data_IF_055644270306
#
_entry.id   IF_055644270306
#
_cell.length_a   1.000
_cell.length_b   1.000
_cell.length_c   1.000
_cell.angle_alpha   90.00
_cell.angle_beta   90.00
_cell.angle_gamma   90.00
#
_symmetry.space_group_name_H-M   'P 1'
#
loop_
_entity.id
_entity.type
_entity.pdbx_description
1 polymer ?
#
# COMPACT_ATOMS: atom_id res chain seq x y z
N UNK A 1 19.50 -8.72 -14.77
CA UNK A 1 19.01 -8.51 -13.08
C UNK A 1 19.17 -7.14 -12.99
N UNK A 2 18.17 -6.45 -12.46
CA UNK A 2 18.00 -5.56 -12.15
C UNK A 2 18.63 -4.86 -10.83
N UNK A 3 19.66 -4.18 -10.35
CA UNK A 3 20.03 -3.79 -9.55
C UNK A 3 18.99 -3.46 -8.44
N UNK A 4 19.25 -3.71 -7.12
CA UNK A 4 18.10 -3.28 -6.33
C UNK A 4 18.90 -1.53 -5.98
N UNK A 5 17.53 -0.48 -6.04
CA UNK A 5 17.72 0.70 -5.96
C UNK A 5 17.28 0.89 -4.31
N UNK A 6 18.90 1.10 -3.93
CA UNK A 6 18.93 1.43 -2.99
C UNK A 6 18.67 2.51 -2.60
N UNK A 7 17.33 2.80 -2.31
CA UNK A 7 17.20 3.93 -1.56
C UNK A 7 17.99 5.14 -0.78
N UNK A 8 18.69 5.83 -0.53
CA UNK A 8 19.03 6.85 0.31
C UNK A 8 18.49 6.84 1.60
N UNK A 9 19.37 7.05 2.48
CA UNK A 9 18.54 6.92 4.13
C UNK A 9 17.87 8.36 3.92
N UNK A 10 16.16 7.58 4.44
CA UNK A 10 15.36 8.34 4.37
C UNK A 10 14.74 8.70 5.63
N UNK A 11 14.75 10.25 5.75
CA UNK A 11 14.26 10.99 7.10
C UNK A 11 12.77 10.87 7.59
N UNK A 12 12.49 9.18 7.94
CA UNK A 12 11.11 8.84 8.69
C UNK A 12 10.20 10.14 8.94
N UNK A 13 10.69 11.31 9.38
CA UNK A 13 9.51 12.46 9.98
C UNK A 13 9.47 13.27 8.92
N UNK A 14 10.70 13.55 7.64
CA UNK A 14 10.18 13.58 6.42
C UNK A 14 8.68 13.53 5.40
N UNK A 15 9.07 11.74 5.60
CA UNK A 15 8.20 10.85 4.81
C UNK A 15 6.62 11.21 5.65
N UNK A 16 6.34 11.17 6.92
CA UNK A 16 5.50 11.22 8.18
C UNK A 16 4.81 12.85 7.53
N UNK A 17 5.78 13.46 7.93
CA UNK A 17 5.22 15.26 7.50
C UNK A 17 4.60 15.25 6.33
N UNK A 18 4.88 14.53 4.72
CA UNK A 18 4.90 14.40 3.52
C UNK A 18 3.38 14.01 3.82
N UNK A 19 3.27 13.08 4.12
CA UNK A 19 2.00 12.10 4.62
C UNK A 19 0.66 12.90 4.94
N UNK A 20 0.88 13.34 5.96
CA UNK A 20 0.32 14.25 7.13
C UNK A 20 -0.20 15.78 5.95
N UNK A 21 0.01 15.77 5.25
CA UNK A 21 0.11 17.04 4.64
C UNK A 21 -0.82 16.26 3.20
N UNK A 22 -1.14 15.32 2.88
CA UNK A 22 -1.68 15.01 1.59
C UNK A 22 -3.48 14.87 2.44
N UNK A 23 -4.45 14.90 1.45
CA UNK A 23 -5.95 15.19 1.52
C UNK A 23 -6.44 13.54 2.24
N UNK A 24 -6.86 13.44 3.33
CA UNK A 24 -7.23 12.46 4.16
C UNK A 24 -8.87 12.39 4.17
N UNK A 25 -9.37 11.68 3.27
CA UNK A 25 -10.87 11.35 3.20
C UNK A 25 -11.72 10.42 4.54
N UNK A 26 -10.61 9.75 4.98
CA UNK A 26 -10.92 8.93 6.24
C UNK A 26 -11.04 9.38 7.30
N UNK A 27 -10.60 10.86 7.62
CA UNK A 27 -10.43 11.73 8.85
C UNK A 27 -11.06 12.36 8.42
N UNK A 28 -11.52 13.14 7.51
CA UNK A 28 -12.25 14.10 6.83
C UNK A 28 -13.92 13.95 6.77
N UNK A 29 -14.05 12.55 6.36
CA UNK A 29 -15.35 11.78 5.93
C UNK A 29 -15.71 12.07 4.50
N UNK A 30 -15.01 13.04 3.98
CA UNK A 30 -15.49 13.24 2.25
C UNK A 30 -14.88 12.74 1.50
N UNK A 31 -15.17 12.23 0.77
CA UNK A 31 -15.28 11.29 -0.47
C UNK A 31 -14.80 12.97 -1.93
N UNK A 32 -13.59 12.96 -2.24
CA UNK A 32 -13.18 14.34 -3.64
C UNK A 32 -14.13 13.02 -4.92
N UNK A 33 -14.14 13.39 -6.14
CA UNK A 33 -14.57 12.68 -7.44
C UNK A 33 -13.77 11.35 -7.33
N UNK A 34 -14.15 10.46 -7.62
CA UNK A 34 -13.54 8.98 -7.71
C UNK A 34 -12.96 9.25 -8.50
N UNK A 35 -11.54 8.67 -8.89
CA UNK A 35 -10.49 9.05 -10.07
C UNK A 35 -9.65 7.97 -9.58
N UNK A 36 -8.78 7.01 -10.47
CA UNK A 36 -7.78 6.01 -10.62
C UNK A 36 -6.55 7.07 -11.07
N UNK A 37 -6.51 8.12 -11.74
CA UNK A 37 -5.75 8.72 -12.51
C UNK A 37 -4.23 8.92 -11.53
N UNK A 38 -4.54 9.55 -10.24
CA UNK A 38 -3.48 9.94 -9.34
C UNK A 38 -2.50 8.28 -8.89
N UNK A 39 -3.41 7.94 -8.20
CA UNK A 39 -2.74 6.28 -8.39
C UNK A 39 -2.07 5.78 -9.36
N UNK A 40 -2.53 5.80 -10.51
CA UNK A 40 -2.02 4.87 -11.18
C UNK A 40 -1.02 6.17 -12.19
N UNK A 41 -0.81 7.57 -12.12
CA UNK A 41 0.68 8.01 -12.18
C UNK A 41 1.40 7.41 -10.92
N UNK A 42 1.34 7.61 -9.88
CA UNK A 42 2.15 7.25 -8.62
C UNK A 42 3.09 5.75 -8.95
N UNK A 43 1.77 4.70 -9.52
CA UNK A 43 2.67 3.40 -9.69
C UNK A 43 3.61 3.27 -10.48
N UNK A 44 2.97 3.98 -12.04
CA UNK A 44 3.73 3.97 -12.87
C UNK A 44 5.15 4.86 -12.79
N UNK A 45 5.15 5.70 -11.97
CA UNK A 45 6.70 6.27 -11.63
C UNK A 45 7.32 5.88 -10.32
N UNK A 46 6.44 4.44 -9.72
CA UNK A 46 7.43 3.24 -9.19
C UNK A 46 7.49 2.03 -9.80
N UNK A 47 7.34 2.49 -10.90
CA UNK A 47 7.87 1.39 -11.91
C UNK A 47 6.42 0.19 -12.36
N UNK A 48 5.54 0.28 -11.75
CA UNK A 48 4.58 -0.65 -11.43
C UNK A 48 4.53 -2.13 -10.74
N UNK A 49 4.79 -1.49 -9.70
CA UNK A 49 5.01 -2.45 -8.56
C UNK A 49 3.82 -3.34 -8.26
N UNK A 50 2.34 -2.68 -8.33
CA UNK A 50 1.33 -4.12 -8.49
C UNK A 50 1.50 -5.50 -9.64
N UNK A 51 2.15 -5.15 -10.50
CA UNK A 51 2.13 -5.80 -11.42
C UNK A 51 3.46 -7.24 -11.23
N UNK A 52 3.85 -6.63 -10.09
CA UNK A 52 5.35 -7.96 -9.39
C UNK A 52 4.93 -9.34 -9.39
N UNK A 53 3.84 -9.27 -8.95
CA UNK A 53 3.17 -10.37 -8.21
C UNK A 53 1.38 -10.65 -8.61
N UNK A 54 1.02 -11.68 -8.50
CA UNK A 54 -0.42 -11.93 -8.19
C UNK A 54 -0.98 -11.30 -7.19
N UNK A 55 -2.14 -10.70 -7.27
CA UNK A 55 -3.11 -10.68 -6.12
C UNK A 55 -4.26 -11.38 -5.82
N UNK A 56 -4.78 -11.55 -4.79
CA UNK A 56 -6.16 -11.54 -4.78
C UNK A 56 -6.87 -10.46 -3.88
N UNK A 57 -7.60 -9.61 -4.69
CA UNK A 57 -8.44 -8.61 -4.21
C UNK A 57 -9.82 -9.07 -3.12
N UNK A 58 -9.94 -8.44 -2.13
CA UNK A 58 -10.53 -8.88 -1.46
C UNK A 58 -12.08 -7.75 -1.52
N UNK A 59 -13.03 -7.27 -1.83
CA UNK A 59 -14.09 -6.50 -1.27
C UNK A 59 -15.11 -7.55 -0.52
N UNK A 60 -16.31 -6.24 -0.59
CA UNK A 60 -17.56 -6.76 0.11
C UNK A 60 -18.19 -5.51 1.52
N UNK A 61 -19.01 -5.94 2.04
CA UNK A 61 -19.63 -4.64 2.82
C UNK A 61 -19.10 -4.73 4.28
N UNK A 62 -18.93 -6.50 4.79
CA UNK A 62 -18.45 -6.58 5.87
C UNK A 62 -17.54 -8.28 5.78
N UNK A 63 -16.95 -7.95 6.79
CA UNK A 63 -15.77 -9.35 7.19
C UNK A 63 -14.87 -9.61 5.84
N UNK A 64 -13.85 -7.98 4.99
CA UNK A 64 -13.01 -8.25 4.13
C UNK A 64 -11.94 -8.68 4.93
N UNK A 65 -11.58 -7.83 5.85
CA UNK A 65 -10.67 -7.64 6.80
C UNK A 65 -10.08 -9.22 7.33
N UNK A 66 -10.95 -9.93 7.95
CA UNK A 66 -11.37 -11.58 7.98
C UNK A 66 -10.84 -12.46 6.97
N UNK A 67 -11.33 -11.94 5.90
CA UNK A 67 -11.01 -13.08 4.72
C UNK A 67 -9.95 -12.67 4.41
N UNK A 68 -9.49 -11.74 3.87
CA UNK A 68 -7.93 -11.21 3.65
C UNK A 68 -7.10 -12.10 4.42
N UNK A 69 -7.46 -12.10 5.95
CA UNK A 69 -6.68 -12.58 7.08
C UNK A 69 -6.69 -14.01 7.07
N UNK A 70 -7.83 -14.49 7.04
CA UNK A 70 -7.59 -16.13 6.62
C UNK A 70 -7.29 -16.63 5.74
N UNK A 71 -7.45 -16.03 4.17
CA UNK A 71 -6.81 -16.21 2.93
C UNK A 71 -5.31 -16.08 2.94
N UNK A 72 -4.66 -14.75 3.56
CA UNK A 72 -3.06 -14.85 3.69
C UNK A 72 -2.54 -15.92 5.04
N UNK A 73 -3.28 -16.79 6.02
CA UNK A 73 -2.87 -17.58 6.39
C UNK A 73 -2.83 -19.35 5.94
N UNK A 74 -4.30 -19.46 4.87
CA UNK A 74 -4.20 -20.45 4.42
C UNK A 74 -3.55 -20.89 3.31
N UNK A 75 -2.62 -19.55 2.53
CA UNK A 75 -1.77 -19.14 1.48
C UNK A 75 -0.27 -19.56 2.09
N UNK A 76 -0.19 -18.89 2.92
CA UNK A 76 1.15 -18.95 4.00
C UNK A 76 1.73 -20.73 4.35
N UNK A 77 0.45 -21.37 5.00
CA UNK A 77 0.43 -22.59 5.32
C UNK A 77 0.98 -23.73 3.97
N UNK A 78 1.10 -23.17 2.85
CA UNK A 78 1.63 -23.75 1.80
C UNK A 78 2.58 -23.38 0.95
N UNK A 79 3.58 -22.88 2.28
CA UNK A 79 5.10 -22.23 2.14
C UNK A 79 5.15 -20.79 1.64
N UNK A 80 4.06 -20.36 0.79
CA UNK A 80 4.30 -19.03 0.06
C UNK A 80 4.49 -17.83 0.73
N UNK A 81 5.21 -16.87 0.83
CA UNK A 81 5.64 -15.48 0.32
C UNK A 81 4.27 -14.68 0.41
N UNK A 82 3.44 -14.08 1.25
CA UNK A 82 2.37 -13.64 1.52
C UNK A 82 2.32 -12.31 2.32
N UNK A 83 1.75 -10.92 1.32
CA UNK A 83 1.81 -9.66 1.62
C UNK A 83 0.43 -9.53 1.86
N UNK A 84 -0.05 -8.86 3.06
CA UNK A 84 -1.68 -8.62 3.16
C UNK A 84 -1.45 -6.81 3.34
N UNK A 85 -2.39 -6.22 2.36
CA UNK A 85 -2.72 -4.99 2.46
C UNK A 85 -4.36 -4.98 3.15
N UNK A 86 -4.74 -4.40 4.60
CA UNK A 86 -5.97 -3.93 4.98
C UNK A 86 -6.03 -2.80 5.49
N UNK A 87 -7.25 -2.03 5.46
CA UNK A 87 -8.07 -0.61 6.47
C UNK A 87 -8.66 -0.59 7.07
N UNK A 88 -9.24 0.24 7.98
CA UNK A 88 -8.03 1.07 8.51
C UNK A 88 -7.30 0.15 9.59
N UNK A 89 -6.19 1.05 9.72
CA UNK A 89 -5.37 0.97 11.37
C UNK A 89 -5.67 0.82 12.08
N UNK A 90 -5.45 0.40 13.56
CA UNK A 90 -6.14 0.49 14.90
C UNK A 90 -5.46 1.38 15.63
N UNK A 91 -3.78 0.97 15.73
CA UNK A 91 -3.08 1.82 16.40
C UNK A 91 -1.56 2.73 15.66
N UNK A 92 -0.82 1.52 14.60
CA UNK A 92 -0.15 2.05 13.85
C UNK A 92 -0.52 2.38 12.42
N UNK A 93 0.42 2.90 11.71
CA UNK A 93 0.06 2.77 10.08
C UNK A 93 0.69 1.62 9.55
N UNK A 94 1.90 1.37 10.32
CA UNK A 94 2.54 0.40 9.92
C UNK A 94 1.28 -1.28 10.09
N UNK A 95 0.24 -1.20 10.39
CA UNK A 95 -0.37 -2.12 10.62
C UNK A 95 -1.41 -2.65 9.53
N UNK A 96 -1.35 -2.09 8.11
CA UNK A 96 -2.12 -1.80 7.17
C UNK A 96 -1.01 -2.49 6.39
N UNK A 97 0.14 -3.07 6.30
CA UNK A 97 1.00 -3.86 5.80
C UNK A 97 1.74 -4.70 6.08
N UNK A 98 1.22 -5.91 5.96
CA UNK A 98 1.53 -7.21 6.45
C UNK A 98 2.34 -8.08 5.90
N UNK A 99 3.57 -8.54 6.22
CA UNK A 99 4.47 -9.61 5.41
C UNK A 99 4.36 -11.09 6.43
N UNK A 100 4.44 -12.22 6.06
CA UNK A 100 4.26 -13.35 6.64
C UNK A 100 3.51 -13.53 8.13
N UNK A 101 1.96 -13.01 7.95
CA UNK A 101 1.25 -12.54 9.36
C UNK A 101 1.80 -11.75 10.19
N UNK A 102 2.55 -10.76 10.24
CA UNK A 102 2.53 -10.14 10.93
C UNK A 102 3.34 -8.40 10.03
N UNK A 103 2.46 -7.45 11.00
CA UNK A 103 3.03 -5.87 10.72
C UNK A 103 4.48 -5.61 10.12
N UNK A 104 4.83 -4.90 8.78
CA UNK A 104 6.20 -4.09 8.70
C UNK A 104 6.64 -3.96 9.87
N UNK A 105 7.68 -3.43 9.55
CA UNK A 105 8.35 -2.71 10.56
C UNK A 105 8.35 -0.81 10.26
N UNK A 106 8.08 -0.29 11.71
CA UNK A 106 7.73 1.05 11.34
C UNK A 106 8.65 2.08 10.13
N UNK A 107 10.02 1.64 10.51
CA UNK A 107 11.01 1.83 9.38
C UNK A 107 10.83 1.58 8.31
N UNK A 108 10.57 0.26 7.69
CA UNK A 108 9.97 -0.62 6.54
C UNK A 108 8.76 0.42 5.65
N UNK A 109 7.66 1.10 6.76
CA UNK A 109 6.48 1.36 6.35
C UNK A 109 7.09 3.27 5.62
N UNK A 110 8.16 3.54 6.60
CA UNK A 110 8.56 5.09 5.99
C UNK A 110 9.72 4.88 5.39
N UNK A 111 10.06 3.75 4.90
CA UNK A 111 10.81 3.78 3.72
C UNK A 111 9.98 3.56 2.18
N UNK A 112 8.84 2.16 2.85
CA UNK A 112 7.88 2.56 1.62
C UNK A 112 7.05 4.05 1.33
N UNK A 113 6.38 4.73 2.22
CA UNK A 113 6.13 5.98 2.17
C UNK A 113 7.06 7.04 1.67
N UNK A 114 7.79 7.32 2.00
CA UNK A 114 9.44 8.01 1.20
C UNK A 114 9.63 7.67 -0.19
N UNK A 115 9.69 6.32 -0.76
CA UNK A 115 10.04 6.12 -2.08
C UNK A 115 8.56 6.44 -2.85
N UNK A 116 7.35 6.59 -2.63
CA UNK A 116 5.67 7.16 -2.92
C UNK A 116 5.91 8.88 -2.76
N UNK A 117 6.88 9.41 -1.89
CA UNK A 117 6.78 10.82 -1.94
C UNK A 117 7.59 11.07 -2.93
N UNK A 118 8.77 10.44 -3.13
CA UNK A 118 9.47 10.76 -4.19
C UNK A 118 9.32 10.69 -5.53
N UNK A 119 8.35 9.67 -5.86
CA UNK A 119 7.99 9.20 -7.41
C UNK A 119 6.32 9.99 -7.54
N UNK A 120 6.21 10.33 -6.53
CA UNK A 120 4.89 11.60 -6.75
C UNK A 120 5.67 12.58 -7.34
N UNK A 121 6.27 13.11 -6.35
CA UNK A 121 7.71 14.51 -7.08
C UNK A 121 7.86 14.46 -8.84
N UNK A 122 8.32 13.27 -8.79
CA UNK A 122 9.05 13.14 -10.33
C UNK A 122 7.54 13.27 -11.05
N UNK A 123 6.75 12.40 -10.91
CA UNK A 123 5.53 12.86 -11.82
C UNK A 123 4.86 14.28 -11.29
N UNK A 124 4.96 14.52 -10.88
CA UNK A 124 3.83 16.18 -10.47
C UNK A 124 2.93 15.62 -10.02
N UNK A 125 2.18 14.90 -9.80
CA UNK A 125 1.08 14.27 -8.92
C UNK A 125 0.97 14.27 -7.55
N UNK A 126 0.23 14.96 -7.02
CA UNK A 126 -0.34 14.85 -5.63
C UNK A 126 -1.40 13.55 -5.03
N UNK A 127 -1.32 12.61 -4.45
CA UNK A 127 -2.03 11.70 -4.29
C UNK A 127 -3.20 12.14 -2.86
N UNK A 128 -3.82 11.33 -2.59
CA UNK A 128 -5.19 11.67 -1.17
C UNK A 128 -3.71 10.41 -0.61
N UNK A 129 -4.44 10.96 0.71
CA UNK A 129 -3.39 9.82 1.73
C UNK A 129 -3.49 8.61 1.84
N UNK A 130 -5.19 8.03 1.74
CA UNK A 130 -4.98 6.69 1.29
C UNK A 130 -4.39 5.78 0.07
N UNK A 131 -4.23 7.02 -1.09
CA UNK A 131 -3.57 6.34 -2.73
C UNK A 131 -2.11 6.09 -2.18
N UNK A 132 -1.43 7.09 -1.13
CA UNK A 132 0.18 7.16 -0.55
C UNK A 132 0.04 6.07 -0.03
N UNK A 133 -0.31 5.34 0.88
CA UNK A 133 -0.48 4.85 1.81
C UNK A 133 -0.58 3.13 0.90
N UNK A 134 -1.69 2.99 -0.12
CA UNK A 134 -1.74 1.91 -0.67
C UNK A 134 -0.67 1.30 -1.74
N UNK A 135 -0.01 3.09 -2.04
CA UNK A 135 0.98 2.79 -3.73
C UNK A 135 2.41 2.44 -2.40
N UNK A 136 2.38 2.76 -1.69
CA UNK A 136 3.77 2.27 -0.08
C UNK A 136 3.64 0.50 -0.10
N UNK A 137 2.25 0.30 0.16
CA UNK A 137 2.01 -1.31 0.56
C UNK A 137 2.21 -1.78 -0.77
N UNK A 138 2.01 -1.76 -1.78
CA UNK A 138 2.39 -2.03 -3.08
C UNK A 138 3.65 -2.33 -3.99
N UNK A 139 4.04 -1.08 -3.27
CA UNK A 139 5.93 -1.03 -3.51
C UNK A 139 6.60 -1.22 -2.49
N UNK A 140 6.54 -2.21 -1.06
CA UNK A 140 6.45 -2.89 -0.32
C UNK A 140 6.96 -4.38 -0.30
N UNK A 141 5.61 -4.66 -1.02
CA UNK A 141 5.57 -6.42 -1.53
C UNK A 141 6.66 -6.79 -2.70
N UNK A 142 6.65 -5.33 -3.31
CA UNK A 142 7.53 -5.74 -4.70
C UNK A 142 9.02 -6.09 -3.99
N UNK A 143 9.53 -5.49 -2.84
CA UNK A 143 10.91 -5.14 -2.62
C UNK A 143 11.03 -6.52 -1.55
N UNK A 144 9.58 -6.68 -1.45
CA UNK A 144 9.68 -7.97 0.30
C UNK A 144 10.22 -9.42 -0.96
N UNK A 145 9.56 -9.24 -2.15
CA UNK A 145 9.19 -10.57 -3.25
C UNK A 145 8.46 -11.44 -3.08
N UNK A 146 7.19 -10.60 -2.16
CA UNK A 146 5.99 -11.55 -2.12
C UNK A 146 5.69 -12.53 -3.75
N UNK A 147 5.17 -13.92 -2.42
CA UNK A 147 5.04 -15.05 -4.15
C UNK A 147 3.21 -14.54 -4.55
N UNK A 148 2.73 -13.91 -3.33
CA UNK A 148 1.19 -13.79 -3.57
C UNK A 148 0.66 -12.33 -2.59
N UNK A 149 -0.07 -11.39 -3.14
CA UNK A 149 -0.31 -10.20 -2.51
C UNK A 149 -2.23 -10.47 -1.72
N UNK A 150 -2.48 -10.18 -0.50
CA UNK A 150 -3.93 -10.27 -0.52
C UNK A 150 -4.09 -8.98 -0.06
N UNK A 151 -4.73 -8.17 -0.76
CA UNK A 151 -5.50 -6.77 -0.96
C UNK A 151 -7.19 -6.40 -0.46
N UNK A 152 -7.35 -5.47 0.68
CA UNK A 152 -8.66 -5.12 0.85
C UNK A 152 -8.88 -3.79 0.42
N UNK A 153 -10.17 -3.74 -0.10
CA UNK A 153 -10.81 -2.68 -0.98
C UNK A 153 -10.59 -1.62 0.24
N UNK A 154 -10.44 -1.06 0.26
CA UNK A 154 -11.30 0.52 1.05
C UNK A 154 -12.46 0.73 1.18
N UNK A 155 -13.16 1.49 0.08
CA UNK A 155 -14.43 1.75 0.11
C UNK A 155 -14.82 1.84 -1.36
N UNK A 156 -14.41 2.45 -2.18
CA UNK A 156 -14.91 2.57 -3.27
C UNK A 156 -14.63 1.47 -4.46
N UNK A 157 -14.51 0.18 -4.16
CA UNK A 157 -14.45 -1.15 -4.89
C UNK A 157 -13.93 -0.56 -6.59
N UNK A 158 -14.45 -0.50 -7.27
CA UNK A 158 -14.45 0.06 -8.81
C UNK A 158 -13.30 1.18 -8.80
N UNK A 159 -13.77 1.93 -8.11
CA UNK A 159 -12.69 3.38 -8.12
C UNK A 159 -11.41 3.44 -6.84
N UNK A 160 -11.39 2.05 -6.13
CA UNK A 160 -10.89 2.09 -4.95
C UNK A 160 -9.19 2.31 -5.08
N UNK A 161 -8.66 3.34 -4.62
CA UNK A 161 -7.07 2.64 -4.85
C UNK A 161 -6.49 1.45 -5.33
N UNK A 162 -6.75 0.75 -4.38
CA UNK A 162 -6.18 -1.13 -4.22
C UNK A 162 -6.84 -1.82 -5.42
N UNK A 163 -7.65 -0.99 -6.29
CA UNK A 163 -7.62 -1.78 -8.10
C UNK A 163 -6.82 -1.09 -9.06
#
# INVERSE_FOLDING_TARGET
LAEPLTAAPVDPSAAAAWLDGLYDAERTGRLGAPTLERISAVVAALGHPEAAYPVIHVTGTNGKGSTAAMTAALLRATGRRVGVYSSPHLENLAERVALDGRPVSTDDMWSAVAAVASAAERCGTRPTWFEAVTAAGLWFFRQARVDVAVVEVGMLGRWDATN
#
